data_IF_540998535814
#
_entry.id   IF_540998535814
#
_cell.length_a   1.000
_cell.length_b   1.000
_cell.length_c   1.000
_cell.angle_alpha   90.00
_cell.angle_beta   90.00
_cell.angle_gamma   90.00
#
_symmetry.space_group_name_H-M   'P 1'
#
loop_
_entity.id
_entity.type
_entity.pdbx_description
1 polymer ?
#
# COMPACT_ATOMS: atom_id res chain seq x y z
N UNK A 1 1.55 1.59 46.50
CA UNK A 1 1.01 0.82 45.30
C UNK A 1 0.87 1.43 44.18
N UNK A 2 2.15 2.28 43.35
CA UNK A 2 1.58 3.16 42.60
C UNK A 2 0.96 2.97 41.17
N UNK A 3 0.13 3.40 40.98
CA UNK A 3 -0.62 2.93 38.95
C UNK A 3 0.45 3.62 38.46
N UNK A 4 1.48 2.88 37.60
CA UNK A 4 1.63 3.41 36.75
C UNK A 4 1.29 4.61 35.61
N UNK A 5 1.39 5.99 35.72
CA UNK A 5 0.74 6.93 34.58
C UNK A 5 1.03 6.64 32.66
N UNK A 6 1.90 5.63 32.87
CA UNK A 6 2.07 4.74 31.26
C UNK A 6 1.35 3.88 31.00
N UNK A 7 1.07 3.36 31.58
CA UNK A 7 0.11 1.78 31.40
C UNK A 7 -1.29 2.32 30.68
N UNK A 8 -1.99 3.30 31.34
CA UNK A 8 -3.64 3.65 30.49
C UNK A 8 -3.29 4.40 28.83
N UNK A 9 -2.14 4.91 28.59
CA UNK A 9 -1.70 5.68 27.92
C UNK A 9 -1.34 4.99 26.40
N UNK A 10 -0.98 3.40 26.34
CA UNK A 10 -1.24 2.59 25.18
C UNK A 10 -2.39 1.52 24.80
N UNK A 11 -3.36 1.91 25.96
CA UNK A 11 -4.73 1.43 25.55
C UNK A 11 -5.44 1.82 24.22
N UNK A 12 -5.17 3.29 24.39
CA UNK A 12 -5.83 4.26 23.55
C UNK A 12 -5.38 3.96 22.03
N UNK A 13 -4.19 3.74 21.51
CA UNK A 13 -3.73 3.30 20.35
C UNK A 13 -3.83 2.16 19.69
N UNK A 14 -4.90 1.54 19.98
CA UNK A 14 -5.31 -0.05 19.56
C UNK A 14 -6.31 0.11 18.71
N UNK A 15 -6.72 1.43 18.10
CA UNK A 15 -7.48 1.78 17.67
C UNK A 15 -7.86 2.60 16.25
N UNK A 16 -6.42 2.41 15.56
CA UNK A 16 -6.23 3.17 14.18
C UNK A 16 -7.65 2.65 13.56
N UNK A 17 -8.22 4.24 13.23
CA UNK A 17 -9.99 3.81 12.39
C UNK A 17 -9.53 3.48 10.84
N UNK A 18 -7.96 3.41 10.47
CA UNK A 18 -7.99 3.43 9.28
C UNK A 18 -7.61 1.43 9.37
N UNK A 19 -9.39 0.90 8.75
CA UNK A 19 -9.13 -0.37 8.70
C UNK A 19 -8.92 -0.91 6.97
N UNK A 20 -9.33 -0.04 5.73
CA UNK A 20 -8.73 -0.31 4.72
C UNK A 20 -9.08 0.76 3.90
N UNK A 21 -8.10 0.73 2.41
CA UNK A 21 -8.02 2.12 1.78
C UNK A 21 -8.76 1.28 -0.25
N UNK A 22 -9.75 1.62 -0.39
CA UNK A 22 -10.45 1.70 -1.49
C UNK A 22 -9.75 2.35 -2.87
N UNK A 23 -9.65 1.63 -3.87
CA UNK A 23 -9.22 2.35 -5.09
C UNK A 23 -10.06 1.83 -5.94
N UNK A 24 -10.61 2.72 -6.64
CA UNK A 24 -11.19 2.23 -8.39
C UNK A 24 -10.19 2.30 -9.32
N UNK A 25 -10.52 1.11 -10.01
CA UNK A 25 -9.04 0.64 -11.32
C UNK A 25 -9.99 0.73 -12.87
N UNK A 26 -9.17 1.15 -13.62
CA UNK A 26 -9.65 0.93 -14.38
C UNK A 26 -9.28 -0.69 -15.28
N UNK A 27 -8.61 -1.27 -15.10
CA UNK A 27 -7.87 -2.42 -14.92
C UNK A 27 -7.84 -3.81 -14.22
N UNK A 28 -8.66 -4.25 -13.18
CA UNK A 28 -8.49 -4.93 -12.42
C UNK A 28 -6.78 -5.95 -12.27
N UNK A 29 -7.00 -6.95 -13.30
CA UNK A 29 -5.92 -7.94 -13.44
C UNK A 29 -4.62 -7.18 -13.56
N UNK A 30 -4.44 -5.72 -13.97
CA UNK A 30 -3.31 -4.96 -14.10
C UNK A 30 -2.51 -4.94 -12.94
N UNK A 31 -3.70 -4.35 -12.10
CA UNK A 31 -3.95 -3.80 -10.32
C UNK A 31 -3.61 -5.15 -9.46
N UNK A 32 -4.24 -6.17 -9.88
CA UNK A 32 -3.55 -7.40 -8.91
C UNK A 32 -2.50 -7.75 -8.95
N UNK A 33 -2.26 -7.98 -10.64
CA UNK A 33 -0.99 -8.07 -10.68
C UNK A 33 0.18 -7.07 -10.31
N UNK A 34 0.32 -5.99 -10.21
CA UNK A 34 1.12 -5.01 -9.32
C UNK A 34 0.61 -5.36 -7.70
N UNK A 35 0.08 -5.38 -7.62
CA UNK A 35 -0.16 -5.04 -5.38
C UNK A 35 0.00 -6.40 -5.43
N UNK A 36 0.35 -7.80 -6.31
CA UNK A 36 0.81 -9.17 -5.73
C UNK A 36 2.33 -9.20 -5.77
N UNK A 37 2.79 -8.33 -6.90
CA UNK A 37 3.99 -8.24 -7.05
C UNK A 37 4.59 -7.02 -5.96
N UNK A 38 3.66 -6.45 -4.82
CA UNK A 38 4.28 -5.65 -3.84
C UNK A 38 4.03 -6.50 -1.92
N UNK A 39 3.77 -7.76 -2.66
CA UNK A 39 3.62 -8.81 -1.58
C UNK A 39 2.09 -9.24 -1.00
N UNK A 40 1.20 -8.24 -1.51
CA UNK A 40 -0.28 -8.48 -0.83
C UNK A 40 -0.65 -9.78 -1.57
N UNK A 41 -1.99 -10.32 -1.00
CA UNK A 41 -2.58 -11.38 -1.34
C UNK A 41 -4.07 -11.68 -1.52
N UNK A 42 -4.53 -12.22 -2.33
CA UNK A 42 -6.15 -11.92 -2.55
C UNK A 42 -6.79 -12.67 -1.37
N UNK A 43 -7.23 -11.95 -0.40
CA UNK A 43 -8.00 -12.57 1.14
C UNK A 43 -9.67 -12.41 0.36
N UNK A 44 -10.22 -11.94 -0.40
CA UNK A 44 -11.56 -11.67 -0.42
C UNK A 44 -11.66 -11.40 -2.16
N UNK A 45 -12.58 -12.01 -3.14
CA UNK A 45 -12.47 -11.70 -4.45
C UNK A 45 -14.26 -11.83 -4.51
N UNK A 46 -14.88 -10.74 -5.19
CA UNK A 46 -16.31 -10.70 -5.37
C UNK A 46 -16.21 -10.30 -6.87
N UNK A 47 -16.07 -11.00 -7.61
CA UNK A 47 -16.43 -10.56 -8.65
C UNK A 47 -17.06 -11.39 -10.02
N UNK A 48 -18.30 -10.84 -10.38
CA UNK A 48 -18.89 -11.14 -11.35
C UNK A 48 -18.02 -11.85 -12.47
N UNK A 49 -19.51 -12.96 -13.14
CA UNK A 49 -18.61 -13.71 -14.29
C UNK A 49 -17.95 -12.69 -15.04
N UNK A 50 -17.87 -11.45 -15.46
CA UNK A 50 -17.65 -10.75 -16.38
C UNK A 50 -16.68 -9.55 -15.75
N UNK A 51 -16.04 -10.31 -14.34
CA UNK A 51 -14.77 -9.45 -14.29
C UNK A 51 -15.35 -8.14 -13.54
N UNK A 52 -16.53 -7.50 -13.36
CA UNK A 52 -16.77 -6.89 -12.51
C UNK A 52 -17.18 -6.54 -11.45
N UNK A 53 -16.65 -5.57 -10.09
CA UNK A 53 -17.49 -5.95 -9.01
C UNK A 53 -15.51 -5.29 -8.23
N UNK A 54 -15.53 -5.86 -6.38
CA UNK A 54 -14.29 -5.79 -5.70
C UNK A 54 -13.54 -6.98 -5.62
N UNK A 55 -12.07 -6.73 -5.06
CA UNK A 55 -11.61 -7.43 -4.63
C UNK A 55 -10.51 -6.94 -3.87
N UNK A 56 -10.22 -8.21 -2.66
CA UNK A 56 -9.86 -7.15 -0.92
C UNK A 56 -8.14 -7.70 -1.30
N UNK A 57 -7.78 -7.32 -0.81
CA UNK A 57 -5.72 -7.18 -0.83
C UNK A 57 -5.69 -7.29 0.31
N UNK A 58 -4.60 -8.12 1.03
CA UNK A 58 -4.23 -8.19 2.60
C UNK A 58 -2.45 -8.82 2.86
N UNK A 59 -2.53 -8.69 3.77
CA UNK A 59 -1.08 -9.69 4.19
C UNK A 59 -1.95 -10.42 5.24
N UNK A 60 -1.66 -11.68 4.88
CA UNK A 60 -2.36 -12.85 6.11
C UNK A 60 -3.46 -12.38 5.74
N UNK A 61 -4.43 -12.70 7.33
CA UNK A 61 -5.66 -12.21 7.47
C UNK A 61 -6.36 -10.92 7.43
N UNK A 62 -5.72 -9.95 7.37
CA UNK A 62 -5.56 -8.65 7.25
C UNK A 62 -6.02 -7.69 5.99
N UNK A 63 -6.88 -7.82 5.63
CA UNK A 63 -7.68 -6.65 4.48
C UNK A 63 -7.08 -5.66 4.48
N UNK A 64 -6.10 -4.63 3.47
CA UNK A 64 -5.69 -3.73 4.07
C UNK A 64 -6.16 -2.87 2.30
N UNK A 65 -6.14 -3.30 1.06
CA UNK A 65 -7.07 -2.37 0.03
C UNK A 65 -7.87 -3.29 -0.47
N UNK A 66 -9.13 -2.68 -1.01
CA UNK A 66 -10.16 -3.09 -1.64
C UNK A 66 -9.90 -2.47 -3.41
N UNK A 67 -9.75 -2.91 -4.24
CA UNK A 67 -10.01 -2.56 -5.28
C UNK A 67 -11.73 -2.35 -5.69
N UNK A 68 -11.77 -1.91 -6.83
CA UNK A 68 -13.11 -1.85 -7.24
C UNK A 68 -12.78 -1.49 -8.43
N UNK A 69 -13.88 -1.95 -9.88
CA UNK A 69 -13.69 -1.79 -10.92
C UNK A 69 -14.58 -0.64 -11.50
N UNK A 70 -13.82 0.29 -12.43
CA UNK A 70 -14.50 1.44 -12.57
C UNK A 70 -14.95 1.70 -14.33
N UNK A 71 -15.72 0.76 -14.73
CA UNK A 71 -15.81 0.51 -16.09
C UNK A 71 -15.79 1.75 -16.84
N UNK A 72 -15.75 2.13 -18.00
CA UNK A 72 -15.37 3.52 -18.89
C UNK A 72 -14.93 4.60 -17.79
N UNK A 73 -14.23 4.57 -16.66
CA UNK A 73 -13.79 5.18 -15.71
C UNK A 73 -12.80 6.38 -16.67
N UNK A 74 -12.50 7.15 -16.75
CA UNK A 74 -11.87 8.17 -16.81
C UNK A 74 -10.46 8.46 -15.81
N UNK A 75 -9.39 8.68 -15.95
CA UNK A 75 -8.74 9.30 -14.90
C UNK A 75 -8.55 10.44 -14.51
N UNK A 76 -8.57 10.69 -13.21
CA UNK A 76 -8.53 11.47 -12.50
C UNK A 76 -8.50 12.74 -13.23
N UNK A 77 -8.72 14.23 -13.39
CA UNK A 77 -8.16 15.36 -13.56
C UNK A 77 -6.93 15.85 -12.71
N UNK A 78 -6.15 16.66 -13.34
CA UNK A 78 -5.17 16.66 -12.47
C UNK A 78 -5.66 17.59 -11.68
N UNK A 79 -4.96 18.53 -10.09
CA UNK A 79 -5.17 19.20 -9.24
C UNK A 79 -6.82 18.89 -8.72
N UNK A 80 -7.58 17.56 -9.01
CA UNK A 80 -8.84 17.88 -8.16
C UNK A 80 -8.81 17.30 -6.31
N UNK A 81 -9.41 17.56 -5.42
CA UNK A 81 -9.74 17.05 -4.18
C UNK A 81 -9.62 15.94 -3.99
N UNK A 82 -8.92 15.00 -3.36
CA UNK A 82 -8.75 13.45 -2.30
C UNK A 82 -8.02 12.41 -2.65
N UNK A 83 -8.06 11.26 -2.18
CA UNK A 83 -7.05 10.28 -1.76
C UNK A 83 -5.87 10.78 -3.08
N UNK A 84 -4.87 10.83 -2.67
CA UNK A 84 -3.63 11.41 -4.17
C UNK A 84 -2.40 9.62 -3.73
N UNK A 85 -2.26 9.90 -2.67
CA UNK A 85 -0.66 8.41 -1.41
C UNK A 85 -1.89 7.94 -0.45
N UNK A 86 -1.41 6.88 -0.34
CA UNK A 86 -1.01 5.94 1.02
C UNK A 86 0.04 5.30 1.39
N UNK A 87 0.22 4.95 1.81
CA UNK A 87 1.40 4.31 2.27
C UNK A 87 1.51 2.26 3.07
N UNK A 88 2.13 1.97 2.48
CA UNK A 88 2.19 0.34 3.39
C UNK A 88 3.73 0.04 3.81
N UNK A 89 3.12 0.15 4.87
CA UNK A 89 4.45 -0.62 5.94
C UNK A 89 5.07 -1.64 6.00
N UNK A 90 6.54 -1.71 5.26
CA UNK A 90 6.84 -3.13 4.93
C UNK A 90 7.57 -3.20 5.99
N UNK A 91 8.46 -4.34 6.94
CA UNK A 91 9.15 -4.61 7.86
C UNK A 91 10.35 -4.34 7.55
N UNK A 92 10.94 -4.14 8.30
CA UNK A 92 12.64 -3.80 8.60
C UNK A 92 13.55 -5.12 7.90
N UNK A 93 15.38 -4.43 7.93
CA UNK A 93 15.85 -4.72 6.69
C UNK A 93 16.72 -5.49 6.60
N UNK A 94 16.83 -6.89 7.02
CA UNK A 94 17.40 -8.08 6.56
C UNK A 94 16.77 -9.02 5.47
N UNK A 95 15.44 -8.34 5.02
CA UNK A 95 14.64 -9.40 4.32
C UNK A 95 14.81 -8.40 2.69
N UNK A 96 15.73 -7.10 3.31
CA UNK A 96 15.71 -6.36 1.81
C UNK A 96 16.15 -6.81 0.53
N UNK A 97 17.19 -7.74 0.34
CA UNK A 97 17.60 -7.52 -1.23
C UNK A 97 16.61 -8.87 -2.63
N UNK A 98 15.55 -9.15 -1.91
CA UNK A 98 14.72 -9.29 -2.84
C UNK A 98 13.61 -8.99 -3.41
N UNK A 99 13.36 -8.05 -2.32
CA UNK A 99 12.11 -6.86 -3.00
C UNK A 99 12.72 -6.19 -3.47
N UNK A 100 13.79 -5.20 -3.26
CA UNK A 100 14.53 -4.47 -4.01
C UNK A 100 14.89 -4.71 -5.21
N UNK A 101 15.30 -5.59 -5.92
CA UNK A 101 15.67 -6.75 -6.89
C UNK A 101 14.53 -6.79 -7.99
N UNK A 102 13.55 -7.38 -7.34
CA UNK A 102 12.41 -7.59 -8.07
C UNK A 102 11.62 -6.57 -8.32
N UNK A 103 11.11 -5.51 -7.51
CA UNK A 103 10.55 -4.03 -7.83
C UNK A 103 10.92 -3.28 -8.33
N UNK A 104 12.20 -3.03 -8.03
CA UNK A 104 12.60 -1.55 -8.40
C UNK A 104 13.31 -1.58 -10.25
N UNK A 105 13.95 -2.54 -10.08
CA UNK A 105 14.26 -2.69 -12.16
C UNK A 105 13.22 -2.81 -12.59
N UNK A 106 11.98 -3.51 -12.20
CA UNK A 106 10.81 -3.77 -13.25
C UNK A 106 10.19 -2.39 -13.46
N UNK A 107 9.81 -1.12 -13.23
CA UNK A 107 8.91 -0.39 -13.18
C UNK A 107 9.24 1.01 -12.92
N UNK A 108 10.52 1.76 -12.23
CA UNK A 108 10.78 3.26 -11.96
C UNK A 108 11.47 3.62 -12.74
N UNK A 109 11.77 3.06 -13.84
CA UNK A 109 13.25 3.65 -14.93
C UNK A 109 12.38 4.04 -15.90
N UNK A 110 10.94 4.72 -15.92
CA UNK A 110 10.79 5.87 -16.77
C UNK A 110 10.30 7.25 -16.31
N UNK A 111 11.25 8.27 -16.27
CA UNK A 111 11.90 9.48 -16.02
C UNK A 111 10.66 10.28 -15.27
N UNK A 112 11.72 9.90 -13.59
CA UNK A 112 11.76 11.18 -13.29
C UNK A 112 12.98 11.39 -12.01
N UNK A 113 13.79 12.22 -12.88
CA UNK A 113 15.32 12.67 -12.28
C UNK A 113 14.46 13.00 -10.69
N UNK A 114 15.13 12.06 -9.40
CA UNK A 114 15.06 12.85 -8.27
C UNK A 114 16.78 13.33 -8.02
N UNK A 115 16.90 14.63 -7.55
CA UNK A 115 18.61 14.93 -7.22
C UNK A 115 19.09 14.29 -6.26
N UNK A 116 20.63 13.91 -5.95
CA UNK A 116 21.28 13.32 -5.33
C UNK A 116 21.52 13.96 -3.92
N UNK A 117 20.13 15.28 -3.08
CA UNK A 117 21.51 15.79 -2.30
C UNK A 117 20.59 15.61 -1.09
N UNK A 118 19.99 14.36 -0.85
CA UNK A 118 19.13 14.60 0.62
C UNK A 118 19.50 12.89 1.14
N UNK A 119 20.22 13.10 1.27
CA UNK A 119 20.99 11.63 2.48
C UNK A 119 22.35 11.74 2.94
N UNK A 120 22.83 12.54 3.89
CA UNK A 120 23.85 12.46 4.08
C UNK A 120 23.69 11.51 5.86
N UNK A 121 24.03 10.36 5.85
CA UNK A 121 23.75 9.93 7.24
C UNK A 121 25.31 9.41 7.25
N UNK A 122 25.84 10.80 7.95
CA UNK A 122 27.43 10.41 8.29
C UNK A 122 27.67 9.14 9.53
N UNK A 123 27.96 7.53 9.48
CA UNK A 123 27.79 6.63 10.53
C UNK A 123 29.73 7.39 11.31
N UNK A 124 29.53 7.62 12.63
CA UNK A 124 30.63 6.98 13.22
C UNK A 124 30.52 6.85 14.32
N UNK A 125 30.92 5.34 14.57
CA UNK A 125 31.44 5.00 15.68
C UNK A 125 31.51 6.11 17.43
#
# INVERSE_FOLDING_TARGET
MAIDPHTEQQETVKNWPLRRVGLRVQNMQRSLDYYQRLGLTVVRDERDVDGNGSVGLGAGTNELLQLRTLPGGRPRPRHTAGLFHFALLVPDEPSWDPFYSTCWNATITSRWEVPQTIWSARHSI
#
